data_IF_334968667022
#
_entry.id   IF_334968667022
#
_cell.length_a   1.000
_cell.length_b   1.000
_cell.length_c   1.000
_cell.angle_alpha   90.00
_cell.angle_beta   90.00
_cell.angle_gamma   90.00
#
_symmetry.space_group_name_H-M   'P 1'
#
loop_
_entity.id
_entity.type
_entity.pdbx_description
1 polymer ?
#
# COMPACT_ATOMS: atom_id res chain seq x y z
N UNK A 1 21.17 29.65 42.43
CA UNK A 1 21.33 28.31 43.16
C UNK A 1 21.29 27.17 42.12
N UNK A 2 22.53 26.76 40.91
CA UNK A 2 22.47 25.18 40.54
C UNK A 2 21.34 25.20 39.65
N UNK A 3 21.10 25.56 38.34
CA UNK A 3 21.12 25.15 36.87
C UNK A 3 21.57 23.05 37.18
N UNK A 4 21.07 22.06 37.30
CA UNK A 4 21.41 21.05 37.01
C UNK A 4 21.45 20.76 35.32
N UNK A 5 21.99 21.02 34.57
CA UNK A 5 22.11 20.67 33.01
C UNK A 5 21.96 18.57 33.44
N UNK A 6 20.94 18.18 33.10
CA UNK A 6 20.80 16.69 33.16
C UNK A 6 21.82 16.43 31.73
N UNK A 7 22.98 15.82 31.98
CA UNK A 7 23.61 15.75 30.82
C UNK A 7 23.05 14.44 30.03
N UNK A 8 22.10 14.57 29.18
CA UNK A 8 21.40 13.68 28.34
C UNK A 8 22.64 12.36 28.03
N UNK A 9 22.13 10.64 28.40
CA UNK A 9 22.95 9.74 28.46
C UNK A 9 22.75 9.20 27.57
N UNK A 10 23.03 9.35 26.36
CA UNK A 10 23.23 8.65 25.21
C UNK A 10 22.63 7.00 25.73
N UNK A 11 23.22 6.07 26.62
CA UNK A 11 23.01 5.08 27.23
C UNK A 11 21.63 4.51 28.02
N UNK A 12 21.58 5.56 28.87
CA UNK A 12 20.19 6.01 29.51
C UNK A 12 18.92 6.21 29.08
N UNK A 13 18.86 7.63 28.60
CA UNK A 13 17.36 7.98 28.16
C UNK A 13 16.82 7.63 27.03
N UNK A 14 16.04 7.35 27.04
CA UNK A 14 15.11 7.26 25.43
C UNK A 14 15.23 8.62 25.04
N UNK A 15 15.65 8.16 23.25
CA UNK A 15 15.89 9.51 22.67
C UNK A 15 14.47 10.04 22.39
N UNK A 16 13.10 9.14 22.32
CA UNK A 16 12.20 9.59 21.72
C UNK A 16 11.45 11.01 22.75
N UNK A 17 12.07 11.32 23.82
CA UNK A 17 11.49 12.64 24.59
C UNK A 17 11.71 13.93 23.84
N UNK A 18 12.86 13.54 23.02
CA UNK A 18 13.53 15.26 22.07
C UNK A 18 13.06 15.74 20.62
N UNK A 19 13.18 14.76 20.06
CA UNK A 19 11.74 14.62 18.64
C UNK A 19 11.84 13.56 17.99
N UNK A 20 10.40 13.60 17.43
CA UNK A 20 9.71 13.08 16.31
C UNK A 20 10.90 12.09 15.37
N UNK A 21 11.97 12.71 15.07
CA UNK A 21 12.61 11.91 14.00
C UNK A 21 13.66 11.13 14.59
N UNK A 22 13.99 10.92 15.84
CA UNK A 22 14.48 10.24 16.82
C UNK A 22 13.62 9.18 16.86
N UNK A 23 12.15 9.61 17.53
CA UNK A 23 10.92 8.72 16.85
C UNK A 23 10.89 7.15 16.85
N UNK A 24 10.55 7.96 15.43
CA UNK A 24 10.98 7.30 13.80
C UNK A 24 11.82 6.09 13.43
N UNK A 25 13.15 6.46 13.74
CA UNK A 25 14.32 6.60 14.02
C UNK A 25 14.40 4.88 14.91
N UNK A 26 13.80 4.72 15.62
CA UNK A 26 13.86 4.11 17.12
C UNK A 26 12.63 2.86 17.00
N UNK A 27 11.78 3.16 15.96
CA UNK A 27 10.71 1.87 15.51
C UNK A 27 11.45 0.98 14.62
N UNK A 28 11.27 -0.49 14.70
CA UNK A 28 11.58 -1.38 13.68
C UNK A 28 11.62 -1.36 12.66
N UNK A 29 12.97 -1.46 11.65
CA UNK A 29 12.31 -1.31 10.18
C UNK A 29 11.23 -2.44 9.53
N UNK A 30 11.39 -3.38 10.67
CA UNK A 30 10.37 -4.44 9.78
C UNK A 30 8.76 -3.71 10.17
N UNK A 31 8.20 -2.86 10.83
CA UNK A 31 7.13 -2.16 11.06
C UNK A 31 6.95 -1.87 9.70
N UNK A 32 7.99 -0.82 9.52
CA UNK A 32 7.99 0.12 7.98
C UNK A 32 7.44 -0.83 7.23
N UNK A 33 8.52 -1.79 6.63
CA UNK A 33 8.13 -2.99 5.75
C UNK A 33 6.95 -3.62 5.60
N UNK A 34 6.12 -4.06 6.73
CA UNK A 34 4.97 -4.97 6.93
C UNK A 34 4.00 -4.16 6.71
N UNK A 35 3.87 -2.66 6.88
CA UNK A 35 2.65 -1.33 6.81
C UNK A 35 3.08 -1.10 5.40
N UNK A 36 4.09 -1.38 4.80
CA UNK A 36 4.08 -1.05 3.02
C UNK A 36 3.24 -2.31 2.16
N UNK A 37 3.61 -3.50 3.04
CA UNK A 37 3.40 -4.73 2.23
C UNK A 37 1.68 -4.30 2.59
N UNK A 38 1.26 -4.15 3.68
CA UNK A 38 -0.07 -4.45 3.87
C UNK A 38 -0.70 -3.41 2.88
N UNK A 39 -0.21 -2.02 3.13
CA UNK A 39 -1.18 -0.78 2.24
C UNK A 39 -0.93 -1.05 0.98
N UNK A 40 -0.03 -1.76 -0.35
CA UNK A 40 0.21 -2.60 -1.10
C UNK A 40 -1.15 -2.88 -1.64
N UNK A 41 -1.25 -4.34 -0.75
CA UNK A 41 -2.30 -5.00 -0.84
C UNK A 41 -3.85 -4.80 -0.99
N UNK A 42 -3.86 -3.66 0.17
CA UNK A 42 -5.07 -3.50 1.24
C UNK A 42 -5.35 -2.41 0.02
N UNK A 43 -5.08 -1.35 -0.90
CA UNK A 43 -5.24 -0.28 -1.39
C UNK A 43 -5.46 -0.77 -2.65
N UNK A 44 -4.70 -1.53 -2.63
CA UNK A 44 -5.28 -2.47 -4.51
C UNK A 44 -6.56 -3.19 -4.74
N UNK A 45 -7.02 -4.18 -3.59
CA UNK A 45 -7.92 -4.98 -3.38
C UNK A 45 -9.31 -3.85 -3.50
N UNK A 46 -8.97 -2.77 -2.40
CA UNK A 46 -10.03 -1.68 -2.45
C UNK A 46 -10.01 -1.83 -3.67
N UNK A 47 -9.76 -0.77 -4.12
CA UNK A 47 -9.52 -0.22 -5.82
C UNK A 47 -10.29 -0.99 -7.00
N UNK A 48 -10.15 -2.24 -6.81
CA UNK A 48 -10.61 -3.32 -7.56
C UNK A 48 -12.07 -3.21 -6.77
N UNK A 49 -12.36 -3.99 -6.06
CA UNK A 49 -13.77 -3.59 -5.50
C UNK A 49 -14.30 -2.74 -5.69
N UNK A 50 -14.21 -1.40 -5.62
CA UNK A 50 -15.13 -0.27 -6.15
C UNK A 50 -15.46 -0.62 -7.07
N UNK A 51 -14.05 -0.33 -8.16
CA UNK A 51 -14.39 -0.55 -9.86
C UNK A 51 -15.53 -1.35 -10.34
N UNK A 52 -15.29 -2.54 -9.67
CA UNK A 52 -15.97 -4.04 -10.00
C UNK A 52 -17.67 -3.23 -9.54
N UNK A 53 -18.03 -2.86 -8.27
CA UNK A 53 -18.74 -2.26 -7.96
C UNK A 53 -19.39 -1.25 -8.42
N UNK A 54 -18.69 -0.10 -9.34
CA UNK A 54 -19.65 0.80 -9.87
C UNK A 54 -19.81 -0.12 -11.27
N UNK A 55 -19.05 -1.05 -12.38
CA UNK A 55 -18.83 -1.42 -13.25
C UNK A 55 -20.25 -2.53 -13.35
N UNK A 56 -20.38 -3.20 -12.33
CA UNK A 56 -21.37 -4.16 -11.77
C UNK A 56 -22.79 -3.88 -11.88
N UNK A 57 -23.05 -3.06 -11.52
CA UNK A 57 -24.30 -2.42 -10.92
C UNK A 57 -24.86 -1.64 -11.97
N UNK A 58 -23.88 -0.85 -12.95
CA UNK A 58 -24.47 -1.02 -14.24
C UNK A 58 -24.87 -1.36 -15.37
N UNK A 59 -23.67 -2.73 -15.67
CA UNK A 59 -23.84 -3.85 -16.40
C UNK A 59 -25.26 -4.83 -15.82
N UNK A 60 -25.34 -4.51 -14.55
CA UNK A 60 -26.85 -5.78 -14.63
C UNK A 60 -27.77 -4.85 -14.34
N UNK A 61 -28.09 -3.63 -14.41
CA UNK A 61 -29.06 -3.03 -14.44
C UNK A 61 -29.23 -2.71 -16.38
N UNK A 62 -28.26 -2.29 -17.03
CA UNK A 62 -28.10 -2.33 -17.98
C UNK A 62 -29.07 -3.71 -18.98
N UNK A 63 -28.24 -4.90 -18.57
CA UNK A 63 -28.75 -6.12 -18.85
C UNK A 63 -30.25 -6.48 -18.56
N UNK A 64 -31.04 -6.69 -18.05
CA UNK A 64 -32.67 -6.08 -18.15
C UNK A 64 -32.86 -5.99 -19.08
N UNK A 65 -32.65 -4.92 -19.61
CA UNK A 65 -33.63 -5.15 -21.10
C UNK A 65 -32.84 -4.96 -22.27
N UNK A 66 -30.77 -5.08 -21.84
CA UNK A 66 -30.34 -5.67 -23.41
C UNK A 66 -29.78 -6.54 -22.70
N UNK A 67 -30.06 -8.03 -22.34
CA UNK A 67 -28.88 -8.64 -22.31
C UNK A 67 -27.79 -9.21 -22.93
N UNK A 68 -27.62 -9.26 -24.42
CA UNK A 68 -26.82 -9.30 -25.31
C UNK A 68 -25.50 -8.78 -24.29
N UNK A 69 -25.68 -7.41 -23.69
CA UNK A 69 -23.85 -6.89 -23.29
C UNK A 69 -23.42 -7.37 -22.35
N UNK A 70 -23.89 -8.32 -21.50
CA UNK A 70 -23.22 -8.98 -20.58
C UNK A 70 -22.15 -9.54 -20.56
N UNK A 71 -21.95 -10.49 -21.90
CA UNK A 71 -20.11 -10.73 -22.33
C UNK A 71 -19.76 -10.08 -22.71
N UNK A 72 -19.67 -8.81 -23.65
CA UNK A 72 -19.20 -8.43 -24.12
C UNK A 72 -18.55 -7.15 -23.20
N UNK A 73 -19.29 -6.93 -21.95
CA UNK A 73 -18.97 -5.44 -20.81
C UNK A 73 -18.40 -6.24 -20.39
N UNK A 74 -18.06 -7.37 -19.72
CA UNK A 74 -17.48 -8.27 -18.89
C UNK A 74 -15.71 -7.84 -18.74
N UNK A 75 -14.90 -7.46 -19.64
CA UNK A 75 -13.84 -7.26 -20.06
C UNK A 75 -13.48 -5.82 -18.92
N UNK A 76 -14.36 -4.43 -18.84
CA UNK A 76 -14.33 -3.83 -17.83
C UNK A 76 -13.84 -4.85 -16.53
N UNK A 77 -14.72 -5.50 -15.92
CA UNK A 77 -14.56 -5.82 -14.86
C UNK A 77 -13.50 -6.68 -14.54
N UNK A 78 -12.61 -7.44 -15.67
CA UNK A 78 -11.25 -7.64 -15.86
C UNK A 78 -10.36 -7.15 -15.61
N UNK A 79 -10.40 -5.66 -15.83
CA UNK A 79 -9.62 -4.83 -15.86
C UNK A 79 -9.34 -4.36 -14.53
N UNK A 80 -10.09 -4.34 -13.76
CA UNK A 80 -10.31 -3.92 -12.44
C UNK A 80 -10.17 -5.42 -12.06
N UNK A 81 -10.35 -6.19 -11.92
CA UNK A 81 -9.28 -7.50 -11.59
C UNK A 81 -7.97 -7.30 -11.64
N UNK A 82 -7.51 -7.14 -12.56
CA UNK A 82 -5.47 -6.95 -13.02
C UNK A 82 -5.93 -5.85 -11.92
N UNK A 83 -5.97 -5.17 -11.63
CA UNK A 83 -5.24 -4.33 -10.64
C UNK A 83 -4.81 -4.54 -9.20
N UNK A 84 -5.82 -5.30 -8.85
CA UNK A 84 -5.64 -5.73 -7.84
C UNK A 84 -4.61 -7.00 -7.87
N UNK A 85 -4.34 -7.79 -8.88
CA UNK A 85 -2.89 -8.90 -9.26
C UNK A 85 -2.14 -8.14 -9.07
N UNK A 86 -2.03 -6.73 -9.75
CA UNK A 86 -0.58 -5.73 -9.27
C UNK A 86 -0.39 -5.51 -8.20
N UNK A 87 -1.34 -5.40 -7.57
CA UNK A 87 -0.94 -4.92 -6.12
C UNK A 87 -0.19 -6.89 -5.07
N UNK A 88 -1.18 -8.08 -5.05
CA UNK A 88 -0.67 -9.04 -5.14
C UNK A 88 0.73 -9.26 -5.68
N UNK A 89 1.22 -9.20 -6.47
CA UNK A 89 2.53 -10.04 -7.42
C UNK A 89 3.73 -8.23 -6.26
N UNK A 90 3.59 -7.17 -6.09
CA UNK A 90 3.79 -6.34 -5.30
C UNK A 90 4.04 -6.80 -4.24
N UNK A 91 3.05 -7.18 -3.26
CA UNK A 91 3.23 -7.33 -1.92
C UNK A 91 4.35 -8.98 -1.65
N UNK A 92 3.78 -9.72 -2.86
CA UNK A 92 5.08 -11.04 -2.51
C UNK A 92 6.70 -10.83 -3.00
N UNK A 93 6.72 -9.84 -4.15
CA UNK A 93 7.91 -9.23 -4.51
C UNK A 93 9.04 -8.65 -2.99
N UNK A 94 8.13 -7.73 -2.22
CA UNK A 94 8.53 -7.02 -1.15
C UNK A 94 8.65 -8.15 -0.08
N UNK A 95 7.76 -9.01 0.37
CA UNK A 95 7.95 -9.97 0.84
C UNK A 95 9.32 -11.11 1.23
N UNK A 96 9.77 -11.14 -0.18
CA UNK A 96 10.88 -11.75 -0.50
C UNK A 96 12.36 -11.36 -0.05
N UNK A 97 11.95 -9.90 -0.03
CA UNK A 97 12.89 -8.85 0.17
C UNK A 97 13.87 -9.14 1.94
N UNK A 98 12.35 -8.98 2.37
CA UNK A 98 13.10 -9.24 3.95
C UNK A 98 13.19 -10.53 4.32
N UNK A 99 13.24 -11.44 3.26
CA UNK A 99 13.79 -12.70 4.29
C UNK A 99 15.55 -12.57 4.19
N UNK A 100 16.09 -11.62 3.71
CA UNK A 100 17.79 -11.75 3.58
C UNK A 100 18.03 -10.60 5.07
N UNK A 101 17.20 -10.07 5.87
CA UNK A 101 17.31 -9.36 6.87
C UNK A 101 17.69 -10.07 8.52
N UNK A 102 19.46 -10.38 8.56
CA UNK A 102 18.96 -11.16 9.64
C UNK A 102 19.74 -10.72 11.27
N UNK A 103 18.83 -10.39 12.18
CA UNK A 103 18.90 -9.92 13.40
C UNK A 103 19.17 -8.49 14.03
N UNK A 104 18.01 -8.67 14.98
CA UNK A 104 17.55 -7.27 15.80
C UNK A 104 18.06 -7.38 16.91
N UNK A 105 19.28 -7.33 17.06
CA UNK A 105 20.04 -6.73 18.56
C UNK A 105 19.92 -5.26 17.91
N UNK A 106 19.66 -4.16 19.36
CA UNK A 106 20.10 -2.99 18.94
C UNK A 106 21.31 -2.41 19.43
N UNK A 107 22.72 -2.24 19.45
CA UNK A 107 23.13 -1.88 19.89
C UNK A 107 23.37 -0.61 20.28
N UNK A 108 24.18 -0.14 21.20
CA UNK A 108 24.31 0.90 21.82
C UNK A 108 24.99 2.47 20.33
N UNK A 109 25.45 1.81 19.62
CA UNK A 109 26.20 2.55 18.46
C UNK A 109 26.00 2.03 17.23
N UNK A 110 25.46 3.20 16.60
CA UNK A 110 24.74 2.59 14.87
C UNK A 110 26.05 1.80 13.76
N UNK A 111 26.34 0.87 14.12
CA UNK A 111 26.93 0.35 13.68
C UNK A 111 26.18 0.06 11.71
N UNK A 112 27.19 0.52 10.68
CA UNK A 112 26.70 1.10 9.28
C UNK A 112 26.07 -0.07 8.80
N UNK A 113 25.57 -1.30 9.13
CA UNK A 113 24.25 -2.28 8.26
C UNK A 113 23.03 -2.00 9.35
N UNK A 114 22.77 -1.09 10.09
CA UNK A 114 21.33 -0.93 10.57
C UNK A 114 20.71 0.25 9.75
N UNK A 115 21.78 1.63 9.68
CA UNK A 115 21.81 2.51 8.98
C UNK A 115 20.72 1.85 7.37
N UNK A 116 21.35 1.16 6.80
CA UNK A 116 20.63 0.78 5.68
C UNK A 116 19.91 -0.03 5.64
N UNK A 117 19.54 -0.86 6.88
CA UNK A 117 18.28 -1.97 7.16
C UNK A 117 16.90 -0.77 7.55
N UNK A 118 17.18 0.32 8.14
CA UNK A 118 16.23 1.75 8.48
C UNK A 118 15.82 2.17 7.14
N UNK A 119 17.04 2.22 5.80
CA UNK A 119 16.37 2.50 5.01
C UNK A 119 16.07 2.31 4.17
N UNK A 120 16.21 0.63 3.88
CA UNK A 120 15.63 -0.14 3.46
C UNK A 120 14.01 -0.74 3.70
N UNK A 121 13.44 -0.58 5.14
CA UNK A 121 12.02 -0.08 5.73
C UNK A 121 11.30 1.24 5.11
N UNK A 122 11.98 2.51 5.32
CA UNK A 122 10.86 3.17 4.72
C UNK A 122 10.63 3.32 3.32
N UNK A 123 11.89 2.72 2.38
CA UNK A 123 11.60 2.22 0.91
C UNK A 123 10.80 1.56 1.06
N UNK A 124 10.76 0.39 1.47
CA UNK A 124 9.12 -0.52 1.68
C UNK A 124 8.32 0.07 1.85
N UNK A 125 8.06 0.79 3.08
CA UNK A 125 7.32 1.58 2.63
C UNK A 125 6.61 2.50 2.36
N UNK A 126 7.74 3.60 1.49
CA UNK A 126 7.13 4.40 0.55
C UNK A 126 6.42 3.55 -0.74
N UNK A 127 7.61 2.78 -1.15
CA UNK A 127 7.11 1.68 -2.14
C UNK A 127 5.82 1.29 -2.42
N UNK A 128 5.05 0.28 -1.38
CA UNK A 128 3.72 -0.11 -0.83
C UNK A 128 2.80 0.75 -1.14
N UNK A 129 3.20 2.27 -0.13
CA UNK A 129 2.17 3.11 -0.11
C UNK A 129 1.82 3.98 -1.72
N UNK A 130 2.65 4.21 -2.31
CA UNK A 130 2.91 4.72 -3.58
C UNK A 130 1.91 3.77 -4.93
N UNK A 131 2.30 2.44 -4.81
CA UNK A 131 1.47 1.36 -5.90
C UNK A 131 0.54 1.15 -5.47
N UNK A 132 -0.03 0.91 -3.71
CA UNK A 132 -1.28 0.47 -3.75
C UNK A 132 -1.94 2.06 -3.62
N UNK A 133 -1.77 3.35 -3.79
CA UNK A 133 -2.30 4.66 -3.99
C UNK A 133 -2.78 4.74 -5.75
N UNK A 134 -1.58 4.15 -6.83
CA UNK A 134 -1.93 4.37 -7.58
C UNK A 134 -2.85 3.69 -8.14
N UNK A 135 -3.10 2.20 -7.62
CA UNK A 135 -4.07 0.99 -7.66
C UNK A 135 -5.33 1.52 -7.58
N UNK A 136 -5.44 2.35 -6.38
CA UNK A 136 -6.67 2.65 -5.43
C UNK A 136 -7.69 3.44 -6.35
N UNK A 137 -6.88 4.69 -7.12
CA UNK A 137 -7.27 5.76 -7.80
C UNK A 137 -7.40 4.71 -9.05
N UNK A 138 -6.90 4.16 -9.80
CA UNK A 138 -6.76 3.32 -11.39
C UNK A 138 -7.94 2.60 -11.17
N UNK A 139 -8.00 1.47 -10.19
CA UNK A 139 -9.36 0.42 -9.99
C UNK A 139 -10.54 1.28 -10.16
N UNK A 140 -10.78 2.71 -9.64
CA UNK A 140 -11.72 3.55 -9.81
C UNK A 140 -12.25 4.33 -10.87
N UNK A 141 -11.39 4.76 -11.52
CA UNK A 141 -11.34 5.04 -12.52
C UNK A 141 -11.50 4.59 -13.63
N UNK A 142 -11.07 3.04 -14.03
CA UNK A 142 -11.73 1.94 -14.45
C UNK A 142 -13.42 1.32 -14.56
N UNK A 143 -13.22 1.90 -13.16
CA UNK A 143 -14.56 1.42 -13.09
C UNK A 143 -15.52 2.47 -13.36
N UNK A 144 -15.68 3.68 -13.32
CA UNK A 144 -16.35 4.71 -13.88
C UNK A 144 -16.44 4.84 -15.20
N UNK A 145 -15.22 4.41 -16.12
CA UNK A 145 -15.46 4.63 -17.41
C UNK A 145 -15.94 2.85 -18.07
N UNK A 146 -15.95 2.26 -17.18
CA UNK A 146 -16.43 0.69 -17.74
C UNK A 146 -17.81 0.77 -17.46
N UNK A 147 -18.98 1.95 -16.11
CA UNK A 147 -20.24 1.66 -16.39
C UNK A 147 -20.70 2.49 -17.47
N UNK A 148 -19.78 3.91 -18.03
CA UNK A 148 -19.95 4.57 -19.04
C UNK A 148 -20.55 3.47 -20.39
N UNK A 149 -19.51 2.98 -20.49
CA UNK A 149 -19.56 2.06 -21.59
C UNK A 149 -20.70 0.91 -21.80
N UNK A 150 -20.94 0.43 -20.70
CA UNK A 150 -22.04 -0.53 -20.35
C UNK A 150 -23.29 0.04 -20.54
N UNK A 151 -23.76 1.39 -19.97
CA UNK A 151 -25.02 2.29 -20.53
C UNK A 151 -24.91 2.63 -21.69
N UNK A 152 -24.00 2.69 -22.52
CA UNK A 152 -23.95 3.46 -23.85
C UNK A 152 -23.55 1.98 -24.88
N UNK A 153 -23.58 1.26 -24.60
CA UNK A 153 -23.65 -0.14 -25.39
C UNK A 153 -25.12 -0.49 -25.24
N UNK A 154 -25.97 -0.33 -24.16
CA UNK A 154 -27.46 -0.79 -23.74
C UNK A 154 -28.22 -0.19 -25.28
N UNK A 155 -27.61 1.45 -25.46
CA UNK A 155 -28.89 2.35 -26.11
C UNK A 155 -28.60 1.82 -27.44
N UNK A 156 -27.74 1.53 -27.72
CA UNK A 156 -27.56 1.08 -29.26
C UNK A 156 -27.75 -0.68 -29.98
#
# INVERSE_FOLDING_TARGET
MSSTAASFNPYLDPCYDESWGCTFNSMSPYMWANLGITFSLAFSVIGAAWGIFLTGSSLVGAAVRAPRIKSKNLVSIIFCEAVAIYGVIMSIIMNSKMEGAKEFVPPAIPTGNMAVAQAAGYCLFACGLSVGFSNLFCGVCVGVSGSGCALGDAQK
#
